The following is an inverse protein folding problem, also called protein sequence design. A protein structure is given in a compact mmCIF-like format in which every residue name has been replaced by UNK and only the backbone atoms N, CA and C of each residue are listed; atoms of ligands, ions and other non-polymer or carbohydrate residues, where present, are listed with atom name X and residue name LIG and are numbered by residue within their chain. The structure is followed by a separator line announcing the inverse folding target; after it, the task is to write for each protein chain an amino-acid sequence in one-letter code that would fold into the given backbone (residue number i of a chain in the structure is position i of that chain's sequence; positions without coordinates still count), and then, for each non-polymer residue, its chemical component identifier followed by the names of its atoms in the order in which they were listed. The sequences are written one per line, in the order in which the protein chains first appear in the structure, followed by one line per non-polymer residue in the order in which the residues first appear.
data_IF_384086514406
#
_entry.id   IF_384086514406
#
_cell.length_a   1.000
_cell.length_b   1.000
_cell.length_c   1.000
_cell.angle_alpha   90.00
_cell.angle_beta   90.00
_cell.angle_gamma   90.00
#
_symmetry.space_group_name_H-M   'P 1'
#
loop_
_entity.id
_entity.type
_entity.pdbx_description
1 polymer ?
#
# COMPACT_ATOMS: atom_id res chain seq x y z
N UNK A 1 11.90 33.21 -19.65
CA UNK A 1 10.33 32.65 -20.21
C UNK A 1 10.31 31.52 -21.09
N UNK A 2 11.10 31.75 -22.29
CA UNK A 2 11.14 31.50 -23.72
C UNK A 2 11.98 30.02 -23.86
N UNK A 3 12.91 29.43 -23.01
CA UNK A 3 13.41 28.74 -22.78
C UNK A 3 12.38 27.39 -22.28
N UNK A 4 11.28 27.71 -21.19
CA UNK A 4 10.73 26.83 -19.81
C UNK A 4 9.93 25.94 -21.34
N UNK A 5 9.15 27.05 -22.55
CA UNK A 5 8.55 26.48 -23.51
C UNK A 5 8.96 26.14 -24.31
N UNK A 6 10.04 25.61 -24.88
CA UNK A 6 11.10 25.27 -25.72
C UNK A 6 11.37 23.81 -25.50
N UNK A 7 11.62 23.19 -23.75
CA UNK A 7 11.74 22.50 -23.48
C UNK A 7 10.46 21.91 -23.18
N UNK A 8 9.50 21.77 -22.86
CA UNK A 8 8.26 21.40 -22.83
C UNK A 8 7.46 20.89 -24.23
N UNK A 9 7.52 21.88 -25.50
CA UNK A 9 7.72 21.27 -26.85
C UNK A 9 8.80 20.39 -27.22
N UNK A 10 10.09 20.04 -26.71
CA UNK A 10 10.70 19.46 -27.20
C UNK A 10 10.42 18.32 -26.84
N UNK A 11 10.30 17.82 -25.53
CA UNK A 11 9.41 16.71 -24.14
C UNK A 11 8.56 16.20 -25.10
N UNK A 12 7.39 17.34 -25.10
CA UNK A 12 6.48 16.48 -25.99
C UNK A 12 6.60 15.95 -27.32
N UNK A 13 7.36 16.55 -28.37
CA UNK A 13 7.87 16.05 -29.62
C UNK A 13 8.69 14.45 -29.30
N UNK A 14 9.64 14.43 -28.22
CA UNK A 14 10.43 13.06 -28.00
C UNK A 14 9.30 12.07 -27.50
N UNK A 15 7.96 12.17 -26.86
CA UNK A 15 7.44 11.12 -26.88
C UNK A 15 6.54 11.34 -27.81
N UNK A 16 6.00 11.63 -28.77
CA UNK A 16 5.30 11.74 -29.83
C UNK A 16 6.00 10.73 -30.43
N UNK A 17 7.63 11.41 -31.19
CA UNK A 17 8.21 10.11 -31.69
C UNK A 17 8.81 8.95 -30.92
N UNK A 18 8.92 8.75 -29.88
CA UNK A 18 9.04 7.58 -29.40
C UNK A 18 7.54 6.52 -29.72
N UNK A 19 6.44 7.39 -28.97
CA UNK A 19 5.50 6.92 -29.86
C UNK A 19 5.01 6.05 -31.36
N UNK A 20 5.19 6.80 -32.08
CA UNK A 20 5.12 6.23 -33.22
C UNK A 20 6.07 5.21 -33.88
N UNK A 21 7.29 4.81 -32.83
CA UNK A 21 8.04 4.39 -33.15
C UNK A 21 7.91 2.68 -32.62
N UNK A 22 7.08 2.92 -31.44
CA UNK A 22 6.41 1.86 -30.99
C UNK A 22 7.58 1.39 -29.95
N UNK A 23 8.57 2.57 -29.33
CA UNK A 23 9.33 2.11 -27.95
C UNK A 23 8.51 2.84 -26.98
N UNK A 24 7.94 1.72 -26.07
CA UNK A 24 7.52 1.87 -24.98
C UNK A 24 8.12 3.23 -24.05
N UNK A 25 6.94 4.03 -23.74
CA UNK A 25 7.57 5.20 -23.18
C UNK A 25 7.42 5.16 -21.89
N UNK A 26 7.18 3.62 -21.38
CA UNK A 26 6.69 3.31 -20.41
C UNK A 26 8.01 2.64 -19.53
N UNK A 27 9.05 2.68 -18.17
CA UNK A 27 9.53 1.58 -17.69
C UNK A 27 7.98 0.62 -17.60
N UNK A 28 8.21 -0.33 -18.18
CA UNK A 28 7.02 -1.59 -17.95
C UNK A 28 6.62 -1.28 -16.36
N UNK A 29 5.21 -1.28 -16.38
CA UNK A 29 4.83 -1.11 -14.86
C UNK A 29 4.82 -2.49 -14.09
N UNK A 30 5.81 -2.80 -13.84
CA UNK A 30 6.12 -4.62 -12.72
C UNK A 30 5.42 -4.20 -11.99
N UNK A 31 4.14 -4.83 -11.59
CA UNK A 31 3.76 -5.63 -10.52
C UNK A 31 4.70 -5.94 -9.21
N UNK A 32 4.37 -5.33 -8.14
CA UNK A 32 4.93 -6.00 -7.00
C UNK A 32 5.15 -7.50 -6.54
N UNK A 33 6.40 -7.60 -6.73
CA UNK A 33 6.76 -9.42 -6.44
C UNK A 33 6.35 -9.73 -5.40
N UNK A 34 6.16 -11.13 -4.97
CA UNK A 34 5.70 -11.62 -3.49
C UNK A 34 6.88 -11.03 -2.26
N UNK A 35 8.79 -10.75 -3.01
CA UNK A 35 9.41 -10.98 -2.03
C UNK A 35 9.06 -9.26 -1.55
N UNK A 36 8.35 -8.31 -2.63
CA UNK A 36 8.53 -6.60 -2.25
C UNK A 36 7.47 -6.87 -1.15
N UNK A 37 6.44 -7.86 -1.09
CA UNK A 37 5.25 -7.83 0.17
C UNK A 37 5.88 -8.31 1.06
N UNK A 38 6.62 -9.61 1.09
CA UNK A 38 7.03 -10.12 2.35
C UNK A 38 8.06 -8.96 2.93
N UNK A 39 9.24 -8.01 1.81
CA UNK A 39 9.74 -7.37 2.90
C UNK A 39 9.10 -6.12 3.33
N UNK A 40 8.67 -5.89 2.85
CA UNK A 40 7.19 -4.47 3.28
C UNK A 40 6.65 -5.05 4.53
N UNK A 41 6.25 -5.89 4.73
CA UNK A 41 5.49 -6.64 5.32
C UNK A 41 6.41 -6.98 7.12
N UNK A 42 7.82 -7.47 6.51
CA UNK A 42 8.85 -7.43 7.72
C UNK A 42 9.17 -6.64 8.52
N UNK A 43 9.38 -5.18 7.18
CA UNK A 43 9.69 -4.17 7.44
C UNK A 43 8.55 -3.63 8.37
N UNK A 44 7.75 -3.31 8.20
CA UNK A 44 6.44 -2.57 9.09
C UNK A 44 6.40 -3.37 10.32
N UNK A 45 6.61 -4.75 10.52
CA UNK A 45 6.15 -5.49 11.75
C UNK A 45 7.37 -5.06 12.48
N UNK A 46 9.17 -5.01 11.98
CA UNK A 46 9.96 -4.35 13.00
C UNK A 46 9.71 -3.15 13.35
N UNK A 47 9.29 -2.05 13.14
CA UNK A 47 8.97 -0.64 12.86
C UNK A 47 8.07 -0.65 14.24
N UNK A 48 7.08 -1.68 14.05
CA UNK A 48 6.07 -1.73 14.73
C UNK A 48 5.35 -0.30 15.52
N UNK A 49 4.51 0.42 14.48
CA UNK A 49 4.12 1.84 15.02
C UNK A 49 2.89 1.49 14.20
N UNK A 50 1.86 2.49 15.18
CA UNK A 50 0.21 2.28 14.58
C UNK A 50 0.30 2.63 13.09
N UNK A 51 1.26 3.61 12.54
CA UNK A 51 0.85 3.87 10.97
C UNK A 51 1.46 2.72 10.03
N UNK A 52 2.75 2.06 10.89
CA UNK A 52 3.19 0.99 10.07
C UNK A 52 2.24 -0.32 9.79
N UNK A 53 1.55 -0.81 10.75
CA UNK A 53 0.63 -1.32 10.78
C UNK A 53 -0.78 -1.09 9.91
N UNK A 54 -0.76 -0.08 10.11
CA UNK A 54 -2.11 0.36 9.19
C UNK A 54 -1.95 0.49 8.09
N UNK A 55 -0.34 0.45 7.25
CA UNK A 55 0.21 0.98 5.86
C UNK A 55 0.53 -0.75 5.39
N UNK A 56 0.71 -1.59 5.96
CA UNK A 56 0.94 -3.02 6.02
C UNK A 56 -0.58 -3.52 5.87
N UNK A 57 -1.86 -3.90 6.80
CA UNK A 57 -2.74 -4.18 6.61
C UNK A 57 -3.80 -2.96 5.35
N UNK A 58 -3.33 -2.50 4.75
CA UNK A 58 -3.83 -1.33 3.40
C UNK A 58 -3.13 -2.38 2.20
N UNK A 59 -1.66 -2.30 2.51
CA UNK A 59 -1.29 -3.12 1.15
C UNK A 59 -1.74 -4.19 0.93
N UNK A 60 -2.50 -5.37 2.40
CA UNK A 60 -2.41 -6.70 1.68
C UNK A 60 -4.12 -6.50 1.52
N UNK A 61 -5.00 -5.50 1.76
CA UNK A 61 -6.38 -5.14 1.64
C UNK A 61 -6.58 -4.89 0.17
N UNK A 62 -5.56 -4.17 -0.29
CA UNK A 62 -5.75 -3.29 -1.60
C UNK A 62 -5.66 -4.60 -2.50
N UNK A 63 -4.33 -5.84 -2.38
CA UNK A 63 -4.25 -6.94 -2.69
C UNK A 63 -5.57 -7.86 -2.81
N UNK A 64 -5.95 -8.25 -1.47
CA UNK A 64 -7.59 -9.37 -1.59
C UNK A 64 -8.18 -8.75 -2.10
N UNK A 65 -8.41 -7.26 -1.97
CA UNK A 65 -9.75 -7.35 -2.93
C UNK A 65 -9.46 -5.93 -4.17
N UNK A 66 -8.31 -6.58 -4.36
CA UNK A 66 -8.36 -6.00 -6.21
C UNK A 66 -8.72 -4.25 -6.16
N UNK A 67 -8.48 -3.35 -5.25
CA UNK A 67 -8.85 -2.23 -4.52
C UNK A 67 -7.59 -1.72 -4.78
N UNK A 68 -8.06 0.19 -5.66
CA UNK A 68 -7.33 1.08 -5.65
C UNK A 68 -7.09 1.47 -4.23
N UNK A 69 -5.94 2.06 -3.76
CA UNK A 69 -5.59 2.16 -2.75
C UNK A 69 -6.55 3.47 -1.80
N UNK A 70 -7.13 4.06 -2.80
CA UNK A 70 -8.42 5.38 -2.40
C UNK A 70 -9.34 4.75 -1.88
N UNK A 71 -10.12 3.38 -2.46
CA UNK A 71 -11.33 2.94 -2.44
C UNK A 71 -11.14 1.93 -1.01
N UNK A 72 -9.97 1.40 -0.75
CA UNK A 72 -9.73 0.56 0.10
C UNK A 72 -9.69 0.95 1.13
N UNK A 73 -8.91 2.65 1.88
CA UNK A 73 -8.89 3.51 2.53
C UNK A 73 -10.33 4.31 3.13
N UNK A 74 -11.18 3.95 2.48
CA UNK A 74 -12.62 4.31 3.04
C UNK A 74 -13.28 3.05 3.43
N UNK A 75 -12.91 1.49 3.18
CA UNK A 75 -13.62 0.80 4.32
C UNK A 75 -13.78 1.45 5.33
N UNK A 76 -14.81 1.16 6.06
CA UNK A 76 -15.29 1.61 7.31
C UNK A 76 -15.42 0.01 8.07
N UNK A 77 -15.07 0.40 9.64
CA UNK A 77 -14.65 -0.65 10.45
C UNK A 77 -15.98 -1.91 10.68
N UNK A 78 -17.08 -1.16 10.77
CA UNK A 78 -18.61 -1.72 10.49
C UNK A 78 -18.99 -2.50 9.10
N UNK A 79 -17.99 -2.50 7.93
CA UNK A 79 -18.04 -3.27 6.65
C UNK A 79 -17.13 -3.93 6.82
N UNK A 80 -16.16 -4.62 7.80
CA UNK A 80 -15.62 -5.63 8.05
C UNK A 80 -16.65 -6.49 8.42
N UNK A 81 -16.78 -7.68 7.91
CA UNK A 81 -18.21 -8.45 8.97
C UNK A 81 -17.59 -10.03 8.70
N UNK A 82 -18.25 -10.77 9.47
CA UNK A 82 -18.25 -12.28 9.25
C UNK A 82 -19.28 -12.53 8.24
N UNK A 83 -18.57 -13.53 7.22
CA UNK A 83 -19.60 -13.74 5.78
C UNK A 83 -19.38 -15.46 5.88
N UNK A 84 -21.06 -16.53 5.86
CA UNK A 84 -20.51 -17.55 5.53
C UNK A 84 -20.64 -17.93 3.92
N UNK A 85 -19.57 -19.14 3.88
CA UNK A 85 -19.58 -19.34 2.61
C UNK A 85 -19.75 -20.79 2.08
N UNK A 86 -20.31 -20.98 1.31
CA UNK A 86 -20.55 -22.47 0.86
C UNK A 86 -19.56 -23.15 -0.44
N UNK A 87 -18.79 -23.82 0.44
CA UNK A 87 -17.48 -24.10 -1.18
C UNK A 87 -17.72 -25.66 -0.61
N UNK A 88 -17.36 -26.19 -2.04
CA UNK A 88 -17.16 -27.83 -2.24
C UNK A 88 -17.76 -28.65 -0.99
N UNK A 89 -19.63 -28.10 -0.46
CA UNK A 89 -20.09 -28.65 0.20
C UNK A 89 -20.11 -28.64 1.65
N UNK A 90 -18.90 -28.12 1.73
CA UNK A 90 -18.43 -27.30 3.15
C UNK A 90 -18.83 -25.91 3.75
N UNK A 91 -19.83 -25.87 4.27
CA UNK A 91 -20.46 -24.38 4.98
C UNK A 91 -18.88 -23.63 6.35
N UNK A 92 -18.41 -22.68 6.18
CA UNK A 92 -17.24 -22.09 6.94
C UNK A 92 -17.38 -20.11 6.90
N UNK A 93 -17.56 -19.88 8.17
CA UNK A 93 -17.30 -18.15 8.44
C UNK A 93 -15.43 -17.75 7.54
N UNK A 94 -16.11 -16.87 6.96
CA UNK A 94 -14.69 -16.02 6.40
C UNK A 94 -14.76 -14.97 7.18
N UNK A 95 -13.62 -13.70 6.64
CA UNK A 95 -14.46 -12.12 6.81
C UNK A 95 -14.83 -11.80 5.67
N UNK A 96 -15.50 -10.78 5.30
CA UNK A 96 -16.11 -10.23 3.88
C UNK A 96 -15.60 -8.39 4.30
N UNK A 97 -15.27 -8.40 3.55
CA UNK A 97 -14.91 -6.60 2.98
C UNK A 97 -16.01 -5.75 2.05
N UNK A 98 -17.24 -4.61 2.85
CA UNK A 98 -17.91 -4.30 1.99
C UNK A 98 -16.59 -3.19 1.62
N UNK A 99 -16.56 -2.90 0.02
CA UNK A 99 -15.96 -2.05 -0.79
C UNK A 99 -16.78 -1.31 -1.32
N UNK A 100 -16.67 0.08 -1.53
CA UNK A 100 -17.53 1.08 -2.19
C UNK A 100 -16.77 1.39 -3.54
N UNK A 101 -16.80 0.41 -4.51
CA UNK A 101 -16.18 0.89 -5.84
C UNK A 101 -16.40 2.13 -6.19
N UNK A 102 -15.50 3.14 -7.30
CA UNK A 102 -15.37 4.58 -7.49
C UNK A 102 -15.74 5.50 -6.87
N UNK A 103 -15.60 5.65 -6.06
CA UNK A 103 -15.90 6.66 -4.47
C UNK A 103 -17.48 6.93 -4.68
N UNK A 104 -18.53 6.69 -5.50
CA UNK A 104 -20.03 7.30 -5.54
C UNK A 104 -20.67 5.59 -6.40
N UNK A 105 -19.88 4.96 -6.76
CA UNK A 105 -20.54 3.43 -7.00
C UNK A 105 -20.51 2.37 -6.06
N UNK A 106 -21.19 1.16 -6.64
CA UNK A 106 -21.67 0.26 -5.35
C UNK A 106 -20.90 -0.19 -4.35
N UNK A 107 -21.57 -0.88 -3.36
CA UNK A 107 -20.76 -1.36 -2.24
C UNK A 107 -20.94 -3.13 -2.89
N UNK A 108 -19.94 -3.64 -2.75
CA UNK A 108 -19.43 -4.73 -2.93
C UNK A 108 -18.60 -5.64 -2.04
N UNK A 109 -19.71 -6.83 -1.53
CA UNK A 109 -19.15 -7.97 -0.28
C UNK A 109 -18.13 -8.63 -1.05
N UNK A 110 -16.68 -8.51 -0.78
CA UNK A 110 -15.97 -9.72 -0.70
C UNK A 110 -15.07 -10.73 -0.06
N UNK A 111 -15.43 -11.53 -0.16
CA UNK A 111 -15.04 -12.44 0.98
C UNK A 111 -13.57 -12.92 1.00
N UNK A 112 -13.09 -12.58 1.63
CA UNK A 112 -11.69 -12.55 2.29
C UNK A 112 -10.78 -14.25 2.86
N UNK A 113 -10.48 -14.86 2.15
CA UNK A 113 -9.89 -16.39 2.59
C UNK A 113 -8.51 -16.02 3.04
N UNK A 114 -8.46 -17.04 4.29
CA UNK A 114 -7.18 -16.93 4.53
C UNK A 114 -5.64 -17.66 3.26
N UNK A 115 -5.18 -16.61 3.72
CA UNK A 115 -3.54 -17.07 2.61
C UNK A 115 -2.91 -18.29 3.00
N UNK A 116 -2.97 -18.75 1.88
CA UNK A 116 -2.35 -20.88 2.49
C UNK A 116 -0.98 -20.41 2.76
N UNK A 117 0.30 -19.86 1.92
CA UNK A 117 1.36 -19.51 1.84
C UNK A 117 2.32 -18.96 2.50
N UNK A 118 1.92 -17.73 3.39
CA UNK A 118 2.55 -16.99 4.18
C UNK A 118 1.95 -16.04 4.82
N UNK A 119 2.08 -16.12 5.98
CA UNK A 119 1.48 -15.44 6.87
C UNK A 119 1.64 -13.57 7.02
N UNK A 120 2.99 -13.25 6.02
CA UNK A 120 2.82 -11.33 5.50
C UNK A 120 1.62 -11.49 4.81
N UNK A 121 1.14 -12.17 3.66
CA UNK A 121 0.36 -11.91 3.46
C UNK A 121 -1.41 -12.12 2.83
N UNK A 122 -1.27 -12.44 4.70
CA UNK A 122 -2.40 -12.74 5.00
C UNK A 122 -3.23 -11.67 5.41
N UNK A 123 -4.66 -11.36 5.20
CA UNK A 123 -5.16 -10.69 5.62
C UNK A 123 -5.72 -10.56 7.11
N UNK A 124 -6.17 -11.64 7.45
CA UNK A 124 -6.71 -12.01 9.14
C UNK A 124 -5.43 -11.55 9.67
N UNK A 125 -4.27 -11.77 9.55
CA UNK A 125 -2.94 -11.60 9.99
C UNK A 125 -2.31 -10.11 10.22
N UNK A 126 -2.54 -9.60 9.01
CA UNK A 126 -2.29 -8.08 9.17
C UNK A 126 -3.19 -7.31 9.66
N UNK A 127 -4.99 -7.56 9.98
CA UNK A 127 -5.84 -7.17 10.59
C UNK A 127 -5.48 -7.02 12.06
N UNK A 128 -5.37 -8.13 12.66
CA UNK A 128 -5.45 -8.42 14.14
C UNK A 128 -4.03 -7.71 14.63
N UNK A 129 -2.90 -7.87 13.57
CA UNK A 129 -1.78 -7.28 14.26
C UNK A 129 -2.35 -5.92 14.14
N UNK A 130 -3.20 -4.98 13.03
CA UNK A 130 -3.67 -3.31 12.95
C UNK A 130 -4.18 -3.87 14.16
N UNK A 131 -4.99 -4.35 15.19
CA UNK A 131 -5.89 -4.33 16.27
C UNK A 131 -5.21 -4.13 17.36
N UNK A 132 -4.07 -4.82 17.58
CA UNK A 132 -3.12 -5.11 18.88
C UNK A 132 -2.30 -4.00 19.04
N UNK A 133 -1.35 -3.19 17.62
CA UNK A 133 -0.59 -1.96 18.13
C UNK A 133 -1.90 -0.96 17.91
N UNK A 134 -2.85 -0.96 17.07
CA UNK A 134 -3.49 0.53 16.78
C UNK A 134 -4.79 0.90 17.72
N UNK A 135 -5.20 -0.52 18.39
CA UNK A 135 -7.21 -0.49 18.41
C UNK A 135 -7.94 -0.50 16.98
N UNK A 136 -8.80 -0.41 17.66
CA UNK A 136 -10.15 -0.39 16.57
C UNK A 136 -11.11 0.64 16.67
N UNK A 137 -10.71 1.27 17.83
CA UNK A 137 -12.13 2.41 17.90
C UNK A 137 -12.07 3.67 16.77
N UNK A 138 -12.34 3.58 16.02
CA UNK A 138 -12.49 4.40 14.39
C UNK A 138 -13.01 3.82 13.53
N UNK A 139 -13.78 4.76 13.20
CA UNK A 139 -15.15 4.60 11.99
C UNK A 139 -14.49 3.76 10.46
N UNK A 140 -13.38 4.24 10.10
CA UNK A 140 -12.74 3.69 9.05
C UNK A 140 -11.67 2.79 9.85
N UNK A 141 -11.38 1.73 8.72
CA UNK A 141 -10.43 0.69 8.96
C UNK A 141 -8.94 0.73 9.28
N UNK A 142 -8.61 2.33 8.32
CA UNK A 142 -7.11 2.93 7.72
C UNK A 142 -7.62 4.56 7.58
N UNK A 143 -7.40 4.66 9.17
CA UNK A 143 -7.88 6.02 10.08
C UNK A 143 -6.89 7.20 9.27
N UNK A 144 -5.69 6.83 9.13
CA UNK A 144 -4.65 7.82 8.56
C UNK A 144 -5.14 8.03 6.71
N UNK A 145 -5.09 6.97 6.44
CA UNK A 145 -5.98 6.95 4.85
C UNK A 145 -6.92 7.09 4.40
N UNK A 146 -8.04 6.77 5.06
CA UNK A 146 -9.17 7.54 5.01
C UNK A 146 -9.47 9.21 4.94
N UNK A 147 -8.32 9.50 6.24
CA UNK A 147 -8.45 11.15 6.37
C UNK A 147 -7.35 11.48 5.13
N UNK A 148 -6.27 11.06 4.22
CA UNK A 148 -5.72 11.49 3.40
C UNK A 148 -6.74 10.97 1.81
N UNK A 149 -7.78 10.06 1.72
CA UNK A 149 -8.82 10.09 1.04
C UNK A 149 -9.72 10.66 0.89
N UNK A 150 -10.60 11.75 2.04
CA UNK A 150 -11.32 12.57 1.91
C UNK A 150 -10.90 14.04 1.98
N UNK A 151 -9.79 14.20 1.69
CA UNK A 151 -9.17 15.28 1.61
C UNK A 151 -9.92 16.27 0.05
N UNK A 152 -10.35 17.16 0.21
CA UNK A 152 -11.12 18.39 -0.93
C UNK A 152 -10.22 19.43 -1.11
N UNK A 153 -9.89 19.92 -2.25
CA UNK A 153 -9.38 21.18 -2.49
C UNK A 153 -10.77 22.52 -2.21
N UNK A 154 -9.41 23.52 -2.09
CA UNK A 154 -10.77 24.75 -1.85
C UNK A 154 -11.87 24.85 -2.68
N UNK A 155 -11.30 24.55 -4.09
CA UNK A 155 -12.37 24.17 -5.27
C UNK A 155 -13.71 23.19 -4.80
N UNK A 156 -13.58 22.43 -3.66
CA UNK A 156 -14.68 21.44 -3.49
C UNK A 156 -14.08 19.99 -4.89
N UNK A 157 -13.34 20.18 -5.34
CA UNK A 157 -12.86 19.01 -6.19
C UNK A 157 -11.96 17.99 -4.83
N UNK A 158 -12.15 16.46 -5.07
CA UNK A 158 -11.20 15.41 -4.66
C UNK A 158 -9.34 15.70 -4.83
N UNK A 159 -9.22 15.77 -3.96
CA UNK A 159 -7.30 15.99 -3.81
C UNK A 159 -6.79 14.51 -3.14
N UNK A 160 -7.31 13.69 -3.25
CA UNK A 160 -7.02 12.49 -2.57
C UNK A 160 -5.81 12.24 -2.55
N UNK A 161 -5.00 12.63 -1.38
CA UNK A 161 -3.48 12.64 -0.42
C UNK A 161 -3.06 10.84 -0.54
N UNK A 162 -4.31 9.90 -0.66
CA UNK A 162 -3.32 8.73 -0.21
C UNK A 162 -2.19 8.28 -0.79
N UNK A 163 -1.91 8.65 -2.20
CA UNK A 163 -0.68 8.20 -2.77
C UNK A 163 0.66 8.80 -2.07
N UNK A 164 0.52 10.05 -2.23
CA UNK A 164 0.81 10.95 -1.11
C UNK A 164 1.80 10.01 0.24
N UNK A 165 0.62 10.02 1.33
CA UNK A 165 0.80 9.50 2.25
C UNK A 165 1.32 7.80 1.80
N UNK A 166 1.02 7.11 1.12
CA UNK A 166 1.62 6.10 0.89
C UNK A 166 3.19 6.09 0.74
N UNK A 167 3.66 7.13 -0.16
CA UNK A 167 5.27 7.05 -0.86
C UNK A 167 5.65 8.20 0.16
N UNK A 168 4.94 8.28 1.42
CA UNK A 168 5.88 9.36 2.75
C UNK A 168 5.73 7.11 3.31
N UNK A 169 5.32 6.60 4.15
CA UNK A 169 5.56 5.87 5.00
C UNK A 169 6.49 4.77 4.10
N UNK A 170 6.14 4.62 2.68
CA UNK A 170 7.37 3.73 1.73
C UNK A 170 8.67 4.35 1.86
N UNK A 171 8.64 5.75 1.75
CA UNK A 171 10.37 6.56 1.70
C UNK A 171 11.05 6.37 2.75
N UNK A 172 9.92 6.04 4.18
CA UNK A 172 10.40 5.92 5.84
C UNK A 172 10.74 4.94 6.27
N UNK A 173 10.17 3.60 5.62
CA UNK A 173 11.07 2.42 5.38
C UNK A 173 12.06 2.34 4.57
N UNK A 174 12.45 2.80 3.44
CA UNK A 174 13.43 3.00 2.95
C UNK A 174 14.64 3.28 3.33
N UNK A 175 14.46 4.74 3.86
CA UNK A 175 15.17 5.67 4.38
C UNK A 175 15.65 4.26 5.51
N UNK A 176 14.75 4.41 6.61
CA UNK A 176 15.16 3.31 7.78
C UNK A 176 16.46 2.16 7.79
N UNK A 177 15.97 1.27 6.49
CA UNK A 177 17.20 0.36 5.84
C UNK A 177 18.54 1.14 5.03
N UNK A 178 18.18 2.35 4.49
CA UNK A 178 19.47 2.73 3.96
C UNK A 178 20.13 2.79 5.52
N UNK A 179 19.68 3.70 6.22
CA UNK A 179 20.87 3.98 7.88
C UNK A 179 21.09 2.77 8.36
N UNK A 180 20.40 1.67 8.76
CA UNK A 180 20.60 0.75 8.26
C UNK A 180 22.20 -0.23 8.45
N UNK A 181 21.79 -0.20 7.10
CA UNK A 181 22.62 -0.83 5.83
C UNK A 181 23.94 -0.27 6.42
N UNK A 182 24.17 1.19 6.31
CA UNK A 182 25.64 1.95 6.39
C UNK A 182 25.38 1.45 7.77
N UNK A 183 25.26 1.71 8.95
CA UNK A 183 25.85 1.29 9.77
C UNK A 183 26.31 -0.06 10.49
N UNK A 184 25.79 -1.27 9.46
CA UNK A 184 26.31 -2.44 9.30
C UNK A 184 27.72 -2.56 9.02
N UNK A 185 27.43 -1.70 7.79
CA UNK A 185 29.06 -1.54 6.74
C UNK A 185 30.11 -0.85 7.60
N UNK A 186 29.67 0.21 8.19
CA UNK A 186 30.48 0.92 9.00
C UNK A 186 31.34 0.02 10.12
N UNK A 187 30.48 -0.75 11.09
CA UNK A 187 31.11 -1.68 12.20
C UNK A 187 31.61 -3.03 11.56
N UNK A 188 31.25 -3.34 10.30
CA UNK A 188 32.33 -4.52 9.87
C UNK A 188 33.72 -4.23 9.39
N UNK A 189 33.67 -2.51 8.70
CA UNK A 189 34.97 -2.01 8.49
C UNK A 189 35.61 -1.82 9.58
N UNK A 190 35.50 -1.47 10.82
CA UNK A 190 35.78 -1.40 12.04
C UNK A 190 36.42 -2.49 12.38
N UNK A 191 35.70 -3.85 12.68
CA UNK A 191 36.56 -4.80 13.25
C UNK A 191 37.07 -5.45 12.20
N UNK A 192 37.33 -5.25 10.71
CA UNK A 192 38.24 -5.58 9.60
C UNK A 192 39.77 -4.97 10.64
N UNK A 193 39.84 -3.77 10.98
CA UNK A 193 40.86 -3.31 11.30
C UNK A 193 41.55 -3.91 12.52
N UNK A 194 41.01 -4.80 12.95
CA UNK A 194 41.67 -4.69 14.53
C UNK A 194 41.67 -6.61 14.67
N UNK A 195 42.15 -7.04 13.79
CA UNK A 195 42.79 -7.88 13.87
C UNK A 195 44.15 -8.06 13.79
N UNK A 196 45.10 -8.22 14.95
CA UNK A 196 46.42 -8.97 15.20
C UNK A 196 46.91 -10.00 14.37
#
# INVERSE_FOLDING_TARGET
MQWAKLREKLEGLYREFNRSKGKPTETEDVSSTRQDREAISTACIWIGSPEFAEFWHLCNTSYHCSGRGSEVSLIKTDGIIPLEVNELVYNYHVLAVQLQRQKSGPFQTLPIYPHKDGVFEDFNFSLIHLNVVKGSNHEYAFPVFSKAALKTKESGESDSGVSKEWTKLFNEIRNTFEVLANEINEDRTVVGQTRP
#
